data_IF_567673788407
#
_entry.id   IF_567673788407
#
_cell.length_a   1.000
_cell.length_b   1.000
_cell.length_c   1.000
_cell.angle_alpha   90.00
_cell.angle_beta   90.00
_cell.angle_gamma   90.00
#
_symmetry.space_group_name_H-M   'P 1'
#
loop_
_entity.id
_entity.type
_entity.pdbx_description
1 polymer ?
#
# COMPACT_ATOMS: atom_id res chain seq x y z
N UNK A 1 44.21 12.69 -33.20
CA UNK A 1 45.20 12.18 -31.58
C UNK A 1 46.23 13.58 -32.15
N UNK A 2 45.51 14.75 -31.13
CA UNK A 2 46.56 15.87 -30.49
C UNK A 2 46.34 16.27 -29.67
N UNK A 3 47.22 16.36 -29.09
CA UNK A 3 48.08 16.88 -27.44
C UNK A 3 48.03 17.88 -27.45
N UNK A 4 47.00 18.72 -26.83
CA UNK A 4 47.14 20.04 -25.74
C UNK A 4 48.19 20.09 -24.91
N UNK A 5 49.38 20.91 -25.23
CA UNK A 5 50.11 21.26 -24.20
C UNK A 5 49.24 22.39 -23.04
N UNK A 6 48.97 22.58 -21.99
CA UNK A 6 48.19 22.97 -21.35
C UNK A 6 49.77 24.34 -20.45
N UNK A 7 49.93 25.37 -21.27
CA UNK A 7 50.69 26.15 -20.62
C UNK A 7 50.35 26.91 -19.24
N UNK A 8 51.08 26.76 -18.12
CA UNK A 8 50.81 27.62 -16.88
C UNK A 8 51.25 28.75 -16.93
N UNK A 9 50.45 29.84 -16.91
CA UNK A 9 50.88 31.32 -17.09
C UNK A 9 50.97 31.92 -15.63
N UNK A 10 51.90 31.82 -14.82
CA UNK A 10 52.38 32.46 -13.44
C UNK A 10 51.52 33.80 -13.26
N UNK A 11 50.11 33.62 -12.12
CA UNK A 11 49.77 35.24 -12.48
C UNK A 11 50.67 35.42 -10.93
N UNK A 12 51.41 36.81 -11.31
CA UNK A 12 51.87 37.18 -9.82
C UNK A 12 50.96 38.25 -9.22
N UNK A 13 51.06 37.77 -7.73
CA UNK A 13 50.34 37.94 -6.84
C UNK A 13 50.96 39.46 -6.45
N UNK A 14 49.67 40.65 -5.94
CA UNK A 14 49.96 41.86 -5.75
C UNK A 14 50.44 41.68 -3.90
N UNK A 15 52.00 42.20 -3.75
CA UNK A 15 52.28 42.17 -2.49
C UNK A 15 51.51 43.07 -1.64
N UNK A 16 50.74 42.24 -0.50
CA UNK A 16 50.25 42.46 0.90
C UNK A 16 51.03 43.81 1.33
N UNK A 17 51.13 45.09 1.10
CA UNK A 17 51.38 46.42 2.09
C UNK A 17 50.46 46.81 3.07
N UNK A 18 50.57 46.49 3.77
CA UNK A 18 49.97 47.35 4.81
C UNK A 18 48.21 47.42 5.01
N UNK A 19 47.95 45.72 5.14
CA UNK A 19 46.57 45.62 6.39
C UNK A 19 47.26 46.16 7.69
N UNK A 20 46.85 47.33 7.89
CA UNK A 20 46.72 47.33 8.99
C UNK A 20 45.47 46.71 9.95
N UNK A 21 46.64 46.20 10.99
CA UNK A 21 45.54 45.02 11.57
C UNK A 21 44.23 45.73 12.50
N UNK A 22 43.32 45.48 11.58
CA UNK A 22 42.42 45.73 13.16
C UNK A 22 43.03 45.17 14.26
N UNK A 23 42.97 46.35 15.39
CA UNK A 23 42.90 45.96 16.29
C UNK A 23 41.61 45.00 17.31
N UNK A 24 41.56 43.83 16.77
CA UNK A 24 41.08 43.03 17.68
C UNK A 24 40.31 43.85 18.96
N UNK A 25 39.68 44.40 19.02
CA UNK A 25 39.05 45.21 20.53
C UNK A 25 38.41 44.25 20.89
N UNK A 26 39.35 43.77 21.95
CA UNK A 26 39.09 43.04 22.52
C UNK A 26 37.71 42.91 23.89
N UNK A 27 36.78 42.65 23.23
CA UNK A 27 35.75 42.91 23.35
C UNK A 27 35.16 41.84 24.84
N UNK A 28 35.02 42.83 25.92
CA UNK A 28 34.86 42.68 27.43
C UNK A 28 34.01 41.69 27.13
N UNK A 29 34.72 40.12 27.52
CA UNK A 29 33.65 39.44 27.60
C UNK A 29 33.09 39.11 29.05
N UNK A 30 31.53 40.11 28.76
CA UNK A 30 30.72 39.91 29.97
C UNK A 30 30.05 38.79 30.33
N UNK A 31 30.38 37.99 31.76
CA UNK A 31 29.65 36.99 32.25
C UNK A 31 28.31 36.96 32.04
N UNK A 32 27.73 35.49 31.72
CA UNK A 32 25.89 35.56 31.54
C UNK A 32 25.64 35.91 32.98
N UNK A 33 24.06 36.66 33.17
CA UNK A 33 23.84 36.82 34.67
C UNK A 33 23.35 35.48 34.75
N UNK A 34 22.81 34.94 35.80
CA UNK A 34 22.16 33.71 36.54
C UNK A 34 20.84 33.71 35.85
N UNK A 35 20.05 34.75 36.03
CA UNK A 35 18.95 35.37 35.38
C UNK A 35 18.57 35.01 34.05
N UNK A 36 19.95 35.33 32.87
CA UNK A 36 19.74 35.31 31.83
C UNK A 36 19.73 33.66 31.33
N UNK A 37 20.86 33.21 32.04
CA UNK A 37 20.85 31.51 31.18
C UNK A 37 19.55 30.93 32.00
N UNK A 38 19.00 30.72 32.80
CA UNK A 38 17.40 30.34 33.70
C UNK A 38 16.68 30.90 32.27
N UNK A 39 16.35 32.18 31.42
CA UNK A 39 15.53 32.52 30.55
C UNK A 39 15.75 31.53 29.68
N UNK A 40 16.97 31.60 29.33
CA UNK A 40 16.97 31.22 27.97
C UNK A 40 17.10 29.71 27.99
N UNK A 41 17.57 28.89 28.86
CA UNK A 41 17.50 27.42 29.37
C UNK A 41 15.66 27.22 29.50
N UNK A 42 14.66 28.25 30.01
CA UNK A 42 13.31 27.66 29.89
C UNK A 42 12.78 27.84 28.48
N UNK A 43 13.26 29.02 27.46
CA UNK A 43 12.62 29.24 26.55
C UNK A 43 13.64 28.11 25.28
N UNK A 44 14.10 27.48 25.76
CA UNK A 44 15.18 26.29 24.72
C UNK A 44 13.96 24.84 25.20
N UNK A 45 13.69 24.52 26.64
CA UNK A 45 13.30 23.49 26.82
C UNK A 45 11.38 23.82 26.02
N UNK A 46 10.94 25.01 26.26
CA UNK A 46 9.42 25.40 26.04
C UNK A 46 9.50 24.87 24.37
N UNK A 47 10.95 25.52 23.39
CA UNK A 47 10.78 25.34 21.91
C UNK A 47 11.06 23.86 21.60
N UNK A 48 11.94 22.96 22.40
CA UNK A 48 11.60 22.06 21.76
C UNK A 48 10.74 20.78 22.65
N UNK A 49 9.99 21.25 23.56
CA UNK A 49 8.63 20.29 23.74
C UNK A 49 7.60 20.95 22.68
N UNK A 50 7.45 22.04 21.77
CA UNK A 50 6.58 22.49 20.97
C UNK A 50 7.41 21.38 19.33
N UNK A 51 8.40 21.64 19.12
CA UNK A 51 9.22 20.46 18.03
C UNK A 51 8.74 19.44 18.21
N UNK A 52 8.80 18.90 19.77
CA UNK A 52 8.64 17.49 19.52
C UNK A 52 7.15 17.08 19.13
N UNK A 53 6.21 17.97 20.14
CA UNK A 53 5.02 17.48 19.90
C UNK A 53 4.38 17.15 18.31
N UNK A 54 5.00 18.33 17.46
CA UNK A 54 4.95 18.75 15.85
C UNK A 54 5.51 17.28 15.53
N UNK A 55 6.52 16.98 15.24
CA UNK A 55 7.20 15.79 14.62
C UNK A 55 6.36 14.63 15.61
N UNK A 56 5.91 14.09 16.63
CA UNK A 56 4.64 13.08 17.27
C UNK A 56 4.01 13.22 16.37
N UNK A 57 2.64 14.26 15.91
CA UNK A 57 1.90 14.30 14.80
C UNK A 57 2.08 13.70 13.68
N UNK A 58 3.24 14.52 13.58
CA UNK A 58 3.34 14.02 11.88
C UNK A 58 3.92 12.31 11.52
N UNK A 59 4.27 11.48 12.51
CA UNK A 59 4.56 10.15 12.74
C UNK A 59 3.09 9.85 13.09
N UNK A 60 2.32 9.83 13.59
CA UNK A 60 1.11 9.71 13.38
C UNK A 60 0.20 10.02 12.14
N UNK A 61 0.07 10.79 11.59
CA UNK A 61 -0.27 10.87 9.77
C UNK A 61 0.53 10.28 9.10
N UNK A 62 1.95 10.42 9.28
CA UNK A 62 2.80 9.12 8.14
C UNK A 62 2.42 8.16 8.25
N UNK A 63 2.56 7.24 9.57
CA UNK A 63 1.55 5.87 9.79
C UNK A 63 0.11 6.04 9.30
N UNK A 64 -0.66 6.91 9.49
CA UNK A 64 -2.22 7.07 8.62
C UNK A 64 -2.28 6.65 7.30
N UNK A 65 -1.41 7.83 6.66
CA UNK A 65 -1.31 7.83 5.53
C UNK A 65 -0.57 6.46 4.87
N UNK A 66 0.63 5.75 5.35
CA UNK A 66 0.84 4.49 4.74
C UNK A 66 -0.06 3.69 4.64
N UNK A 67 -1.15 3.10 5.64
CA UNK A 67 -1.74 2.53 5.93
C UNK A 67 -3.12 2.29 5.20
N UNK A 68 -3.03 3.51 4.77
CA UNK A 68 -4.28 4.23 3.76
C UNK A 68 -3.56 3.57 2.63
N UNK A 69 -2.24 4.09 2.10
CA UNK A 69 -1.93 3.43 0.74
C UNK A 69 -1.96 1.90 0.96
N UNK A 70 -1.60 1.15 1.73
CA UNK A 70 -1.73 -0.51 1.76
C UNK A 70 -2.64 -1.07 1.36
N UNK A 71 -4.08 -0.12 2.40
CA UNK A 71 -5.08 -0.64 1.94
C UNK A 71 -5.70 -0.37 0.71
N UNK A 72 -5.34 0.98 0.11
CA UNK A 72 -5.85 1.59 -1.37
C UNK A 72 -5.55 0.18 -2.71
N UNK A 73 -3.82 0.13 -2.24
CA UNK A 73 -3.25 -1.06 -3.23
C UNK A 73 -4.31 -2.38 -2.61
N UNK A 74 -3.85 -3.05 -2.03
CA UNK A 74 -4.48 -4.23 -1.45
C UNK A 74 -6.44 -4.51 -2.47
N UNK A 75 -7.31 -2.96 -1.78
CA UNK A 75 -8.63 -3.06 -2.57
C UNK A 75 -8.32 -3.04 -3.99
N UNK A 76 -7.48 -2.23 -4.83
CA UNK A 76 -7.46 -2.01 -6.23
C UNK A 76 -6.88 -3.88 -6.69
N UNK A 77 -6.18 -4.11 -6.12
CA UNK A 77 -5.56 -5.22 -6.55
C UNK A 77 -6.53 -6.54 -6.61
N UNK A 78 -7.71 -6.67 -4.90
CA UNK A 78 -8.60 -7.68 -5.01
C UNK A 78 -9.83 -7.19 -6.08
N UNK A 79 -10.07 -5.78 -6.20
CA UNK A 79 -11.33 -5.38 -7.11
C UNK A 79 -10.74 -6.19 -8.69
N UNK A 80 -9.44 -5.77 -8.75
CA UNK A 80 -8.94 -6.56 -9.68
C UNK A 80 -8.48 -7.91 -10.42
N UNK A 81 -8.66 -8.68 -9.27
CA UNK A 81 -8.83 -10.31 -9.13
C UNK A 81 -10.22 -10.21 -9.55
N UNK A 82 -11.07 -10.01 -8.71
CA UNK A 82 -12.34 -10.00 -8.76
C UNK A 82 -12.93 -9.67 -10.15
N UNK A 83 -12.59 -8.63 -10.86
CA UNK A 83 -12.78 -8.22 -12.35
C UNK A 83 -12.26 -9.71 -13.65
N UNK A 84 -11.18 -9.87 -13.05
CA UNK A 84 -10.17 -10.71 -14.30
C UNK A 84 -11.15 -12.27 -13.91
N UNK A 85 -11.86 -13.05 -12.71
CA UNK A 85 -12.97 -14.10 -12.32
C UNK A 85 -14.35 -13.81 -13.28
N UNK A 86 -14.86 -12.46 -12.71
CA UNK A 86 -16.04 -11.83 -13.81
C UNK A 86 -16.04 -11.89 -15.13
N UNK A 87 -15.07 -11.86 -15.70
CA UNK A 87 -14.49 -11.94 -17.45
C UNK A 87 -14.79 -12.75 -17.55
N UNK A 88 -13.63 -13.75 -16.73
CA UNK A 88 -13.33 -14.96 -17.11
C UNK A 88 -14.77 -16.12 -16.97
N UNK A 89 -15.73 -15.51 -16.25
CA UNK A 89 -16.61 -16.73 -15.77
C UNK A 89 -17.17 -17.08 -17.08
N UNK A 90 -17.97 -18.23 -17.04
CA UNK A 90 -18.28 -18.74 -18.66
C UNK A 90 -17.52 -19.08 -19.38
N UNK A 91 -16.16 -18.72 -19.24
CA UNK A 91 -15.03 -19.44 -20.44
C UNK A 91 -15.03 -20.69 -20.39
N UNK A 92 -14.99 -21.42 -21.52
CA UNK A 92 -14.93 -22.65 -22.02
C UNK A 92 -15.75 -23.74 -21.45
N UNK A 93 -17.05 -22.97 -20.85
CA UNK A 93 -18.48 -23.57 -20.88
C UNK A 93 -19.66 -23.60 -22.44
N UNK A 94 -19.10 -22.66 -22.97
CA UNK A 94 -19.61 -22.39 -24.60
C UNK A 94 -20.40 -23.57 -24.75
N UNK A 95 -19.93 -24.81 -24.80
CA UNK A 95 -20.58 -26.26 -25.55
C UNK A 95 -21.40 -26.55 -24.73
N UNK A 96 -21.94 -26.04 -23.56
CA UNK A 96 -23.31 -26.70 -22.67
C UNK A 96 -24.46 -25.75 -23.40
N UNK A 97 -24.86 -26.46 -24.13
CA UNK A 97 -25.93 -25.75 -24.61
C UNK A 97 -27.62 -25.78 -23.47
N UNK A 98 -27.25 -25.84 -22.28
CA UNK A 98 -28.07 -26.04 -21.08
C UNK A 98 -28.06 -25.13 -19.75
N UNK A 99 -28.11 -23.83 -20.08
CA UNK A 99 -27.92 -22.94 -19.31
C UNK A 99 -29.21 -22.53 -18.32
N UNK A 100 -29.07 -22.48 -16.91
CA UNK A 100 -29.90 -22.95 -16.32
C UNK A 100 -30.64 -23.84 -15.76
N UNK A 101 -30.14 -24.94 -16.35
CA UNK A 101 -30.45 -26.31 -16.02
C UNK A 101 -29.62 -27.16 -15.06
N UNK A 102 -30.23 -27.46 -14.36
CA UNK A 102 -29.28 -28.66 -13.04
C UNK A 102 -28.35 -29.08 -13.74
N UNK A 103 -26.77 -29.37 -12.67
CA UNK A 103 -26.19 -30.10 -12.96
C UNK A 103 -26.29 -31.59 -12.95
N UNK A 104 -25.94 -32.55 -13.33
CA UNK A 104 -25.87 -34.00 -13.52
C UNK A 104 -24.68 -34.02 -13.14
N UNK A 105 -23.71 -34.28 -12.59
CA UNK A 105 -21.93 -34.50 -12.49
C UNK A 105 -22.11 -35.63 -11.56
N UNK A 106 -21.36 -36.57 -12.06
CA UNK A 106 -20.57 -37.85 -11.38
C UNK A 106 -19.29 -38.27 -11.72
N UNK A 107 -18.53 -38.63 -11.05
CA UNK A 107 -16.92 -39.08 -11.05
C UNK A 107 -16.82 -40.67 -10.73
N UNK A 108 -16.60 -41.48 -11.22
CA UNK A 108 -16.09 -42.82 -10.60
C UNK A 108 -17.42 -43.08 -10.20
N UNK A 109 -18.25 -43.34 -10.73
CA UNK A 109 -19.89 -43.80 -10.25
C UNK A 109 -20.53 -43.20 -9.26
N UNK A 110 -19.76 -41.95 -8.54
CA UNK A 110 -19.98 -41.42 -7.19
C UNK A 110 -21.00 -40.14 -7.82
N UNK A 111 -21.89 -39.65 -7.09
CA UNK A 111 -22.70 -38.49 -7.97
C UNK A 111 -22.31 -37.33 -6.70
N UNK A 112 -21.64 -36.35 -7.53
CA UNK A 112 -20.98 -34.81 -6.97
C UNK A 112 -22.16 -34.03 -6.61
N UNK A 113 -22.71 -34.11 -7.56
CA UNK A 113 -24.00 -32.83 -7.87
C UNK A 113 -25.26 -33.58 -8.86
N UNK A 114 -26.20 -33.38 -8.57
CA UNK A 114 -27.27 -32.88 -7.26
C UNK A 114 -26.60 -33.42 -6.01
N UNK A 115 -26.15 -32.77 -4.88
CA UNK A 115 -25.26 -33.20 -3.97
C UNK A 115 -26.13 -33.93 -2.79
N UNK A 116 -25.82 -34.80 -2.39
CA UNK A 116 -26.67 -35.53 -1.25
C UNK A 116 -26.65 -35.07 -0.07
N UNK A 117 -25.37 -34.67 0.55
CA UNK A 117 -25.08 -34.11 1.53
C UNK A 117 -24.46 -32.41 1.56
N UNK A 118 -24.94 -31.40 2.45
CA UNK A 118 -24.56 -29.71 2.42
C UNK A 118 -23.54 -29.78 1.67
N UNK A 119 -22.82 -28.66 1.26
CA UNK A 119 -21.51 -28.40 0.96
C UNK A 119 -20.76 -28.15 2.86
N UNK A 120 -18.88 -28.13 2.57
CA UNK A 120 -18.93 -27.83 4.23
C UNK A 120 -19.04 -26.47 4.37
N UNK A 121 -18.92 -26.10 5.21
CA UNK A 121 -19.06 -24.47 5.76
C UNK A 121 -17.42 -23.99 5.05
N UNK A 122 -18.08 -22.60 4.91
CA UNK A 122 -18.95 -21.97 5.59
C UNK A 122 -20.49 -21.84 4.18
N UNK A 123 -20.42 -22.56 3.22
CA UNK A 123 -21.74 -23.06 1.83
C UNK A 123 -22.45 -24.19 2.36
N UNK A 124 -23.02 -24.58 3.86
CA UNK A 124 -23.89 -25.30 3.73
C UNK A 124 -25.57 -24.94 3.39
N UNK A 125 -26.07 -24.00 3.31
CA UNK A 125 -26.69 -23.38 2.83
C UNK A 125 -26.86 -23.08 1.01
N UNK A 126 -26.00 -23.58 0.67
CA UNK A 126 -26.13 -22.79 -1.04
C UNK A 126 -26.93 -24.35 -1.43
N UNK A 127 -27.71 -24.32 -2.47
CA UNK A 127 -29.01 -25.06 -3.03
C UNK A 127 -27.26 -26.12 -3.72
N UNK A 128 -27.78 -27.64 -3.37
CA UNK A 128 -27.34 -28.76 -3.56
C UNK A 128 -27.76 -29.11 -5.16
N UNK A 129 -28.87 -28.45 -5.56
CA UNK A 129 -29.05 -28.60 -7.06
C UNK A 129 -28.41 -27.38 -7.46
N UNK A 130 -27.31 -27.59 -7.98
CA UNK A 130 -26.13 -26.31 -8.74
C UNK A 130 -26.62 -26.32 -10.24
N UNK A 131 -26.70 -25.06 -10.95
CA UNK A 131 -27.52 -24.91 -12.00
C UNK A 131 -26.00 -24.93 -13.38
N UNK A 132 -26.46 -24.36 -14.26
CA UNK A 132 -24.96 -24.28 -15.11
C UNK A 132 -25.41 -22.68 -15.40
N UNK A 133 -24.32 -21.72 -15.00
CA UNK A 133 -24.41 -20.53 -15.45
C UNK A 133 -22.83 -19.58 -15.07
N UNK A 134 -22.76 -19.30 -15.68
CA UNK A 134 -21.84 -18.31 -16.09
C UNK A 134 -21.55 -17.93 -14.53
N UNK A 135 -22.00 -17.03 -13.95
CA UNK A 135 -22.81 -16.60 -12.28
C UNK A 135 -23.83 -16.65 -11.61
N UNK A 136 -23.72 -17.56 -10.41
CA UNK A 136 -25.30 -17.22 -9.75
C UNK A 136 -24.86 -16.70 -8.22
N UNK A 137 -25.72 -16.02 -7.56
CA UNK A 137 -25.68 -15.51 -6.66
C UNK A 137 -26.98 -16.01 -5.58
N UNK A 138 -26.19 -16.91 -4.35
CA UNK A 138 -27.12 -17.71 -3.26
C UNK A 138 -27.06 -16.27 -2.51
N UNK A 139 -28.56 -15.68 -2.19
CA UNK A 139 -28.75 -14.63 -1.31
C UNK A 139 -29.02 -15.06 0.37
N UNK A 140 -28.40 -14.73 1.02
CA UNK A 140 -27.89 -14.93 2.23
C UNK A 140 -28.17 -16.36 2.52
N UNK A 141 -26.62 -17.45 1.69
CA UNK A 141 -26.63 -18.75 1.76
C UNK A 141 -25.02 -18.47 3.07
N UNK A 142 -24.89 -17.97 3.00
CA UNK A 142 -23.59 -17.04 3.58
C UNK A 142 -23.28 -17.03 5.23
N UNK A 143 -22.57 -17.30 6.18
CA UNK A 143 -22.58 -17.11 7.64
C UNK A 143 -23.45 -15.77 7.52
N UNK A 144 -23.87 -15.38 9.06
CA UNK A 144 -24.68 -14.40 9.52
C UNK A 144 -25.48 -13.86 8.22
N UNK A 145 -26.12 -14.86 7.04
CA UNK A 145 -26.83 -14.06 6.20
C UNK A 145 -26.39 -13.14 4.78
N UNK A 146 -24.96 -13.77 4.82
CA UNK A 146 -23.81 -12.85 3.37
C UNK A 146 -24.56 -13.54 2.54
N UNK A 147 -24.34 -12.89 0.95
CA UNK A 147 -24.63 -13.56 0.06
C UNK A 147 -23.27 -14.56 -0.23
N UNK A 148 -23.67 -15.57 -1.31
CA UNK A 148 -22.52 -16.40 -1.72
C UNK A 148 -22.64 -16.61 -3.30
N UNK A 149 -21.31 -15.83 -4.13
CA UNK A 149 -21.12 -15.89 -5.29
C UNK A 149 -20.57 -16.73 -5.95
N UNK A 150 -21.03 -17.52 -6.67
CA UNK A 150 -20.64 -18.39 -7.12
C UNK A 150 -20.56 -18.35 -8.38
N UNK A 151 -18.74 -18.68 -8.75
CA UNK A 151 -18.06 -18.13 -10.57
C UNK A 151 -18.15 -19.32 -11.20
N UNK A 152 -18.71 -19.74 -12.13
CA UNK A 152 -18.39 -21.32 -13.12
C UNK A 152 -17.63 -20.86 -14.37
N UNK A 153 -16.37 -21.58 -14.21
CA UNK A 153 -15.54 -21.47 -15.70
C UNK A 153 -15.02 -23.26 -15.90
N UNK A 154 -14.82 -23.40 -17.43
CA UNK A 154 -14.15 -24.38 -17.95
C UNK A 154 -12.38 -24.43 -17.84
N UNK A 155 -11.98 -25.79 -17.55
CA UNK A 155 -10.66 -25.96 -17.34
C UNK A 155 -9.67 -24.87 -18.13
N UNK A 156 -10.10 -24.32 -19.03
CA UNK A 156 -9.04 -23.77 -19.98
C UNK A 156 -9.24 -21.62 -19.66
N UNK A 157 -10.08 -21.43 -18.73
CA UNK A 157 -10.52 -20.28 -18.58
C UNK A 157 -9.82 -19.53 -17.55
N UNK A 158 -8.58 -20.18 -16.80
CA UNK A 158 -7.95 -19.85 -15.64
C UNK A 158 -6.54 -19.52 -16.19
N UNK A 159 -6.22 -20.43 -17.27
CA UNK A 159 -4.79 -20.45 -17.95
C UNK A 159 -4.32 -19.15 -18.36
#
# INVERSE_FOLDING_TARGET
MDTGRIHWRGKRYPSIRDSGIPMIRRQHTRGFSLPELMVTLVIGLVLILVVSTMVARQEDLRRGISSANELANNVAYSAFVLDRELRNAGAGLAGSVNWGCPLAVSKNNGQLLPRLQPFPDPFGNVSQTYVVAPIVVFAGAGPNGSDVLAISAGNSALS
#
